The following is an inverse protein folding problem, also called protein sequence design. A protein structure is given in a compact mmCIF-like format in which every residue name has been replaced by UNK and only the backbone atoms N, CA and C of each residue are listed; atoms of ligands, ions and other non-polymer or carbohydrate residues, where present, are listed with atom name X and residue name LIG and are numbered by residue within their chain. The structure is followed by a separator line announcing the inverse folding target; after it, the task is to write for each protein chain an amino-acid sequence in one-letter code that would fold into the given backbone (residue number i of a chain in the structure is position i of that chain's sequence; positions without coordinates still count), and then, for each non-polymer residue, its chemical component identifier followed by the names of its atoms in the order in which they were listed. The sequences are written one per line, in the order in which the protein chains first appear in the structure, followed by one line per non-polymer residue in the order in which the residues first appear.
data_IF_595156590027
#
_entry.id   IF_595156590027
#
_cell.length_a   1.000
_cell.length_b   1.000
_cell.length_c   1.000
_cell.angle_alpha   90.00
_cell.angle_beta   90.00
_cell.angle_gamma   90.00
#
_symmetry.space_group_name_H-M   'P 1'
#
loop_
_entity.id
_entity.type
_entity.pdbx_description
1 polymer ?
#
# COMPACT_ATOMS: atom_id res chain seq x y z
N UNK A 1 25.82 19.00 19.44
CA UNK A 1 27.01 18.61 20.08
C UNK A 1 28.25 18.59 19.22
N UNK A 2 29.23 19.34 19.42
CA UNK A 2 30.74 18.81 18.38
C UNK A 2 31.58 18.27 19.37
N UNK A 3 31.57 17.11 19.07
CA UNK A 3 32.99 16.15 19.64
C UNK A 3 33.72 16.22 19.42
N UNK A 4 35.41 16.36 19.48
CA UNK A 4 36.67 16.25 19.24
C UNK A 4 36.91 14.82 19.18
N UNK A 5 36.45 13.82 19.46
CA UNK A 5 37.11 12.34 19.93
C UNK A 5 35.74 11.86 19.22
N UNK A 6 36.58 10.55 18.63
CA UNK A 6 35.98 9.36 18.22
C UNK A 6 35.41 8.31 19.14
N UNK A 7 35.48 8.98 20.72
CA UNK A 7 34.83 7.70 21.62
C UNK A 7 33.27 8.08 21.43
N UNK A 8 32.39 7.19 21.69
CA UNK A 8 31.29 7.36 21.95
C UNK A 8 30.40 7.73 22.90
N UNK A 9 29.46 8.41 23.72
CA UNK A 9 29.23 9.00 24.43
C UNK A 9 27.43 9.10 24.26
N UNK A 10 26.48 8.45 25.69
CA UNK A 10 25.63 8.01 25.78
C UNK A 10 24.81 9.30 26.82
N UNK A 11 23.67 9.78 26.58
CA UNK A 11 23.15 10.44 27.69
C UNK A 11 21.30 10.44 26.88
N UNK A 12 20.48 10.71 28.25
CA UNK A 12 19.31 10.73 28.45
C UNK A 12 18.58 11.57 27.02
N UNK A 13 17.43 11.35 26.61
CA UNK A 13 17.09 11.72 25.56
C UNK A 13 16.74 13.08 25.37
N UNK A 14 16.22 13.39 27.06
CA UNK A 14 15.29 14.50 27.73
C UNK A 14 16.45 15.51 28.08
N UNK A 15 17.93 14.93 27.64
CA UNK A 15 18.92 15.93 27.73
C UNK A 15 19.13 16.55 26.78
N UNK A 16 18.91 15.93 25.62
CA UNK A 16 19.36 16.11 24.34
C UNK A 16 18.31 16.93 23.11
N UNK A 17 18.94 17.74 22.78
CA UNK A 17 17.82 18.42 21.91
C UNK A 17 18.63 17.56 19.93
N UNK A 18 17.83 17.03 19.03
CA UNK A 18 17.91 16.18 18.30
C UNK A 18 17.48 17.31 17.07
N UNK A 19 17.87 17.21 16.05
CA UNK A 19 17.34 18.15 14.97
C UNK A 19 17.86 17.51 13.90
N UNK A 20 17.15 17.74 12.79
CA UNK A 20 15.15 17.86 13.19
C UNK A 20 14.50 17.07 14.24
N UNK A 21 13.72 17.52 14.51
CA UNK A 21 12.42 16.86 15.55
C UNK A 21 11.52 17.23 14.79
N UNK A 22 10.28 15.96 14.13
CA UNK A 22 9.28 16.52 13.59
C UNK A 22 8.27 15.00 14.36
N UNK A 23 7.33 16.58 14.95
CA UNK A 23 5.84 15.87 15.96
C UNK A 23 4.98 15.42 15.42
N UNK A 24 4.46 14.18 14.82
CA UNK A 24 3.15 13.78 14.44
C UNK A 24 2.17 13.70 15.19
N UNK A 25 0.34 13.89 14.79
CA UNK A 25 -0.38 13.03 15.77
C UNK A 25 -1.55 12.48 15.24
N UNK A 26 -2.24 11.16 16.00
CA UNK A 26 -3.27 10.86 15.10
C UNK A 26 -2.74 10.11 13.61
N UNK A 27 -1.59 9.57 13.33
CA UNK A 27 -1.12 8.64 12.39
C UNK A 27 -1.73 7.56 12.68
N UNK A 28 -1.31 6.73 11.41
CA UNK A 28 -1.77 5.16 10.88
C UNK A 28 -0.05 5.12 10.61
N UNK A 29 0.73 4.17 11.59
CA UNK A 29 1.78 3.14 11.05
C UNK A 29 1.76 2.01 10.35
N UNK A 30 2.44 1.71 9.37
CA UNK A 30 2.42 1.10 8.69
C UNK A 30 3.96 0.20 8.55
N UNK A 31 4.48 -1.34 8.60
CA UNK A 31 5.48 -1.54 8.84
C UNK A 31 5.57 -1.77 7.60
N UNK A 32 7.32 -1.76 7.05
CA UNK A 32 7.90 -2.48 5.45
C UNK A 32 7.42 -3.78 5.71
N UNK A 33 6.90 -4.67 4.87
CA UNK A 33 6.32 -6.17 4.79
C UNK A 33 4.84 -6.02 5.19
N UNK A 34 4.62 -5.62 5.96
CA UNK A 34 2.81 -5.40 6.35
C UNK A 34 2.12 -4.99 5.75
N UNK A 35 1.24 -5.48 5.82
CA UNK A 35 -0.20 -4.45 5.33
C UNK A 35 -1.28 -4.22 6.65
N UNK A 36 -0.68 -4.40 7.75
CA UNK A 36 -1.97 -3.44 8.57
C UNK A 36 -1.09 -2.51 9.00
N UNK A 37 -2.27 -1.63 8.95
CA UNK A 37 -2.04 0.07 9.69
C UNK A 37 -2.50 -0.26 11.11
N UNK A 38 -1.71 0.56 11.84
CA UNK A 38 -1.87 0.95 13.74
C UNK A 38 -2.06 1.96 13.84
N UNK A 39 -3.27 2.31 14.57
CA UNK A 39 -3.41 3.92 14.84
C UNK A 39 -2.53 4.07 15.67
N UNK A 40 -1.64 5.51 15.58
CA UNK A 40 -1.13 6.14 16.61
C UNK A 40 -1.55 7.39 17.28
N UNK A 41 -1.39 7.33 18.68
CA UNK A 41 -1.67 8.84 18.71
C UNK A 41 -0.11 9.93 18.54
N UNK A 42 0.75 9.37 18.99
CA UNK A 42 1.71 10.94 18.85
C UNK A 42 2.76 9.72 18.52
N UNK A 43 3.90 10.45 17.33
CA UNK A 43 5.04 9.82 17.40
C UNK A 43 5.60 11.36 17.03
N UNK A 44 7.31 11.33 17.58
CA UNK A 44 8.28 11.88 18.05
C UNK A 44 9.34 11.28 16.51
N UNK A 45 10.07 11.76 15.37
CA UNK A 45 10.95 11.88 14.79
C UNK A 45 12.15 12.38 14.74
N UNK A 46 12.85 12.09 15.40
CA UNK A 46 14.38 12.34 15.84
C UNK A 46 15.25 11.85 14.40
N UNK A 47 15.97 13.15 14.18
CA UNK A 47 17.05 12.93 12.91
C UNK A 47 16.99 12.35 11.66
N UNK A 48 15.67 12.32 11.18
CA UNK A 48 15.17 11.61 10.47
C UNK A 48 15.36 9.87 10.45
N UNK A 49 16.17 9.37 11.44
CA UNK A 49 16.22 7.73 11.17
C UNK A 49 15.61 7.06 12.94
N UNK A 50 14.95 7.91 13.61
CA UNK A 50 14.14 6.50 14.52
C UNK A 50 12.96 7.46 14.81
N UNK A 51 12.19 6.78 14.82
CA UNK A 51 10.33 7.52 15.33
C UNK A 51 10.15 6.29 16.54
N UNK A 52 10.18 7.68 17.74
CA UNK A 52 8.89 7.30 19.09
C UNK A 52 7.97 7.26 18.49
N UNK A 53 7.06 6.09 19.28
CA UNK A 53 6.05 6.21 18.19
C UNK A 53 4.88 5.82 20.19
N UNK A 54 3.81 6.21 20.21
CA UNK A 54 2.86 6.36 21.34
C UNK A 54 1.53 5.83 20.22
N UNK A 55 1.35 4.43 21.02
CA UNK A 55 -0.12 4.00 20.66
C UNK A 55 -1.44 4.67 21.84
N UNK A 56 -2.48 4.67 21.13
CA UNK A 56 -4.04 4.72 21.61
C UNK A 56 -3.95 4.33 23.02
N UNK A 57 -3.98 5.24 24.35
CA UNK A 57 -4.62 4.61 25.61
C UNK A 57 -3.12 3.89 26.08
N UNK A 58 -2.46 3.43 25.67
CA UNK A 58 -1.13 3.45 26.56
C UNK A 58 -0.02 4.36 26.51
N UNK A 59 0.82 4.23 27.74
CA UNK A 59 1.65 5.52 28.02
C UNK A 59 3.08 5.21 27.61
N UNK A 60 3.32 3.45 27.07
CA UNK A 60 4.81 3.28 26.62
C UNK A 60 4.46 3.74 25.18
N UNK A 61 6.34 4.36 24.99
CA UNK A 61 6.49 4.75 23.54
C UNK A 61 7.85 3.77 23.25
N UNK A 62 6.79 3.29 21.73
CA UNK A 62 7.89 2.37 21.26
C UNK A 62 9.22 3.09 20.31
N UNK A 63 10.14 2.40 20.27
CA UNK A 63 11.05 2.76 18.87
C UNK A 63 11.25 2.00 17.98
N UNK A 64 11.41 2.85 16.55
CA UNK A 64 11.03 2.25 15.38
C UNK A 64 11.96 3.02 14.55
N UNK A 65 12.91 2.22 13.62
CA UNK A 65 13.89 2.98 12.43
C UNK A 65 13.03 3.21 11.68
N UNK A 66 12.92 4.67 11.13
CA UNK A 66 12.47 5.30 9.56
C UNK A 66 12.68 4.15 8.59
N UNK A 67 13.59 3.63 8.35
CA UNK A 67 13.61 2.77 7.35
C UNK A 67 12.56 1.25 7.75
N UNK A 68 12.41 1.16 8.14
CA UNK A 68 10.98 0.00 8.90
C UNK A 68 9.50 0.46 8.53
N UNK A 69 9.37 1.96 8.90
CA UNK A 69 8.08 2.35 9.44
C UNK A 69 7.76 3.34 7.96
N UNK A 70 6.14 3.62 8.09
CA UNK A 70 5.63 4.64 7.38
C UNK A 70 4.47 5.59 8.23
N UNK A 71 4.09 6.04 7.71
CA UNK A 71 3.13 7.36 8.28
C UNK A 71 2.17 8.11 7.61
N UNK A 72 1.04 7.66 8.31
CA UNK A 72 -0.15 8.13 7.03
C UNK A 72 -1.26 9.00 7.62
N UNK A 73 -1.43 10.11 7.90
CA UNK A 73 -3.13 10.87 8.10
C UNK A 73 -4.12 10.02 7.12
N UNK A 74 -5.02 9.87 8.51
CA UNK A 74 -5.73 8.73 8.52
C UNK A 74 -6.92 9.46 7.56
N UNK A 75 -7.56 8.74 6.64
CA UNK A 75 -8.71 9.50 5.43
C UNK A 75 -9.94 9.57 5.77
N UNK A 76 -10.80 9.96 5.97
CA UNK A 76 -12.30 10.13 6.05
C UNK A 76 -12.52 9.63 4.84
N UNK A 77 -12.41 8.48 4.40
CA UNK A 77 -12.89 7.95 2.98
C UNK A 77 -14.29 7.05 3.64
N UNK A 78 -14.01 7.03 5.25
CA UNK A 78 -15.47 5.85 5.39
C UNK A 78 -16.46 6.89 5.73
N UNK A 79 -16.62 8.31 5.17
CA UNK A 79 -17.47 8.91 4.86
C UNK A 79 -18.33 9.33 3.84
N UNK A 80 -17.22 8.93 2.85
CA UNK A 80 -17.36 8.86 1.00
C UNK A 80 -18.59 8.25 0.84
N UNK A 81 -19.59 8.95 -0.05
CA UNK A 81 -20.69 8.06 -0.47
C UNK A 81 -20.52 6.99 -1.00
N UNK A 82 -19.56 6.36 -2.13
CA UNK A 82 -18.63 5.20 -2.45
C UNK A 82 -18.85 4.02 -1.57
N UNK A 83 -18.10 4.43 -0.37
CA UNK A 83 -17.89 3.51 0.76
C UNK A 83 -19.09 3.29 1.60
N UNK A 84 -19.96 4.41 1.77
CA UNK A 84 -21.11 4.11 2.66
C UNK A 84 -21.89 2.93 1.99
N UNK A 85 -21.88 3.13 0.04
CA UNK A 85 -22.64 1.97 -0.59
C UNK A 85 -22.44 0.98 -0.25
N UNK A 86 -21.14 0.91 -0.40
CA UNK A 86 -20.02 -0.52 -0.23
C UNK A 86 -20.36 -1.56 0.79
N UNK A 87 -20.47 -0.69 1.94
CA UNK A 87 -20.72 -0.96 3.09
C UNK A 87 -22.35 -0.84 3.21
N UNK A 88 -23.15 -0.27 2.87
CA UNK A 88 -24.67 -0.95 2.77
C UNK A 88 -24.91 -2.07 1.92
N UNK A 89 -24.34 -2.60 1.01
CA UNK A 89 -24.38 -3.72 -0.01
C UNK A 89 -23.82 -4.82 0.60
N UNK A 90 -22.48 -4.51 1.51
CA UNK A 90 -22.44 -6.07 2.27
C UNK A 90 -23.64 -5.96 3.52
N UNK A 91 -23.77 -5.32 4.50
CA UNK A 91 -24.80 -5.45 5.15
C UNK A 91 -25.76 -5.93 5.01
N UNK A 92 -26.73 -5.57 3.70
CA UNK A 92 -27.64 -5.94 3.04
C UNK A 92 -27.83 -7.24 2.40
N UNK A 93 -26.07 -7.90 2.15
CA UNK A 93 -26.21 -9.44 1.64
C UNK A 93 -25.86 -9.84 3.11
N UNK A 94 -25.23 -9.40 4.31
CA UNK A 94 -25.73 -10.56 5.49
C UNK A 94 -26.99 -10.80 5.76
N UNK A 95 -28.06 -9.67 5.71
CA UNK A 95 -29.39 -9.77 6.12
C UNK A 95 -29.70 -10.80 4.85
N UNK A 96 -29.50 -10.98 3.91
CA UNK A 96 -30.08 -11.87 2.53
C UNK A 96 -29.72 -12.87 2.64
N UNK A 97 -28.77 -13.49 3.12
CA UNK A 97 -27.85 -14.66 3.10
C UNK A 97 -28.86 -15.68 3.64
N UNK A 98 -29.27 -17.27 3.05
CA UNK A 98 -29.88 -17.98 4.19
C UNK A 98 -28.69 -18.77 5.06
N UNK A 99 -29.49 -18.99 6.03
CA UNK A 99 -27.81 -20.15 6.81
C UNK A 99 -27.05 -20.78 6.45
N UNK A 100 -26.34 -21.05 6.17
CA UNK A 100 -24.88 -21.94 5.78
C UNK A 100 -23.50 -20.83 5.56
N UNK A 101 -22.79 -21.50 4.55
CA UNK A 101 -21.54 -20.77 3.67
C UNK A 101 -21.30 -19.57 3.40
N UNK A 102 -22.80 -19.19 2.98
CA UNK A 102 -23.08 -17.77 2.04
C UNK A 102 -23.16 -16.99 3.67
N UNK A 103 -23.54 -17.13 4.49
CA UNK A 103 -23.30 -16.31 5.67
C UNK A 103 -22.34 -15.86 6.25
N UNK A 104 -21.63 -17.03 6.39
CA UNK A 104 -20.38 -16.67 7.07
C UNK A 104 -19.87 -15.88 6.16
N UNK A 105 -19.60 -16.35 5.08
CA UNK A 105 -18.88 -15.38 3.99
C UNK A 105 -19.51 -13.68 3.68
N UNK A 106 -20.46 -13.92 3.53
CA UNK A 106 -20.76 -12.43 3.92
C UNK A 106 -20.33 -11.77 5.17
N UNK A 107 -20.48 -12.35 6.40
CA UNK A 107 -20.46 -11.64 7.65
C UNK A 107 -18.91 -11.36 7.95
N UNK A 108 -18.19 -11.96 6.85
CA UNK A 108 -16.70 -12.41 6.97
C UNK A 108 -16.41 -10.72 5.90
N UNK A 109 -17.07 -10.36 5.23
CA UNK A 109 -16.50 -9.67 4.19
C UNK A 109 -17.30 -8.49 5.06
N UNK A 110 -18.08 -7.88 5.58
CA UNK A 110 -19.05 -7.20 6.22
C UNK A 110 -17.80 -7.25 6.98
N UNK A 111 -17.58 -7.84 8.63
CA UNK A 111 -16.42 -7.45 9.46
C UNK A 111 -15.41 -6.77 8.99
N UNK A 112 -14.44 -7.31 7.93
CA UNK A 112 -13.45 -7.08 7.31
C UNK A 112 -13.49 -5.31 6.82
N UNK A 113 -14.49 -5.19 5.74
CA UNK A 113 -14.95 -3.66 5.07
C UNK A 113 -15.12 -2.50 6.52
N UNK A 114 -15.41 -2.96 7.49
CA UNK A 114 -15.51 -1.92 9.00
C UNK A 114 -13.98 -1.86 9.43
N UNK A 115 -13.10 -2.94 9.31
CA UNK A 115 -12.04 -2.52 9.58
C UNK A 115 -10.71 -2.31 9.04
N UNK A 116 -11.17 -1.42 7.69
CA UNK A 116 -10.25 -1.38 7.06
C UNK A 116 -9.60 -0.06 7.33
N UNK A 117 -8.40 -0.19 7.47
CA UNK A 117 -7.32 1.29 7.87
C UNK A 117 -6.80 1.53 6.67
N UNK A 118 -7.49 3.04 6.03
CA UNK A 118 -7.25 3.07 4.65
C UNK A 118 -5.99 4.51 4.63
N UNK A 119 -5.13 4.27 3.78
CA UNK A 119 -4.18 5.45 3.39
C UNK A 119 -4.44 6.00 2.06
N UNK A 120 -3.99 7.09 2.11
CA UNK A 120 -4.22 7.70 0.96
C UNK A 120 -3.79 7.70 -0.34
N UNK A 121 -2.50 6.21 -0.14
CA UNK A 121 -1.82 6.10 -0.87
C UNK A 121 -2.86 4.34 -1.47
N UNK A 122 -4.05 3.91 -1.28
CA UNK A 122 -4.26 3.03 -1.87
C UNK A 122 -5.39 2.78 -2.75
N UNK A 123 -5.66 2.10 -3.89
CA UNK A 123 -6.61 2.41 -4.76
C UNK A 123 -7.68 2.18 -4.55
N UNK A 124 -8.82 1.86 -3.70
CA UNK A 124 -9.79 2.66 -2.77
C UNK A 124 -10.03 3.32 -2.20
N UNK A 125 -9.01 4.03 -1.93
CA UNK A 125 -9.03 5.81 -1.55
C UNK A 125 -9.14 6.43 -2.70
N UNK A 126 -8.46 6.35 -3.89
CA UNK A 126 -8.51 7.14 -4.75
C UNK A 126 -10.08 6.74 -5.75
N UNK A 127 -10.54 6.08 -5.44
CA UNK A 127 -11.62 4.83 -6.07
C UNK A 127 -12.89 6.05 -5.31
N UNK A 128 -12.71 6.10 -3.90
CA UNK A 128 -14.18 6.64 -3.05
C UNK A 128 -13.82 8.11 -3.33
N UNK A 129 -13.01 8.86 -3.14
CA UNK A 129 -12.35 9.93 -3.15
C UNK A 129 -12.56 10.69 -4.78
N UNK A 130 -12.34 9.85 -5.80
CA UNK A 130 -12.47 10.28 -7.25
C UNK A 130 -11.19 11.03 -7.60
N UNK A 131 -10.28 11.21 -6.97
CA UNK A 131 -8.75 11.87 -7.15
C UNK A 131 -7.77 10.92 -6.68
N UNK A 132 -6.70 10.71 -7.37
CA UNK A 132 -5.37 9.71 -8.11
C UNK A 132 -4.66 10.89 -7.29
N UNK A 133 -3.67 10.17 -6.71
CA UNK A 133 -2.11 10.89 -6.31
C UNK A 133 -1.08 10.09 -7.34
N UNK A 134 -0.37 10.86 -7.96
CA UNK A 134 0.87 10.78 -8.90
C UNK A 134 2.12 9.93 -7.82
N UNK A 135 2.54 9.12 -8.45
CA UNK A 135 3.47 8.18 -7.44
C UNK A 135 5.15 8.53 -8.05
N UNK A 136 5.96 8.25 -7.35
CA UNK A 136 7.56 8.46 -7.22
C UNK A 136 7.71 7.41 -7.63
N UNK A 137 8.67 7.02 -8.93
CA UNK A 137 9.67 5.96 -9.60
C UNK A 137 10.55 5.99 -9.58
N UNK A 138 11.53 5.16 -9.38
CA UNK A 138 13.05 5.25 -9.51
C UNK A 138 13.08 5.37 -10.77
N UNK A 139 12.42 4.99 -11.84
CA UNK A 139 12.57 4.67 -13.38
C UNK A 139 13.39 3.52 -13.93
N UNK A 140 14.16 2.54 -13.09
CA UNK A 140 15.05 1.50 -13.25
C UNK A 140 14.00 0.33 -13.76
N UNK A 141 13.26 -0.01 -15.38
CA UNK A 141 12.24 -1.08 -15.44
C UNK A 141 13.02 -1.78 -15.83
N UNK A 142 12.65 -3.20 -16.11
CA UNK A 142 12.99 -3.97 -16.98
C UNK A 142 11.97 -4.94 -18.26
N UNK A 143 12.10 -5.50 -19.52
CA UNK A 143 11.17 -5.43 -20.06
C UNK A 143 11.27 -7.01 -20.68
N UNK A 144 11.38 -8.26 -19.64
CA UNK A 144 11.69 -9.72 -20.18
C UNK A 144 10.66 -10.24 -21.64
N UNK A 145 9.53 -9.16 -21.66
CA UNK A 145 8.64 -10.13 -22.29
C UNK A 145 8.43 -9.37 -24.00
N UNK A 146 9.23 -8.47 -24.06
CA UNK A 146 9.26 -7.49 -25.05
C UNK A 146 7.83 -6.80 -24.85
N UNK A 147 8.46 -5.13 -25.78
CA UNK A 147 7.46 -4.04 -25.96
C UNK A 147 7.06 -3.44 -27.22
N UNK A 148 6.67 -2.55 -27.35
CA UNK A 148 6.67 -1.27 -28.79
C UNK A 148 6.56 -0.51 -27.47
N UNK A 149 6.65 0.78 -28.55
CA UNK A 149 6.50 1.90 -27.59
C UNK A 149 5.36 2.64 -26.68
N UNK A 150 4.14 1.72 -27.34
CA UNK A 150 2.54 2.79 -26.97
C UNK A 150 2.91 1.39 -25.29
N UNK A 151 3.08 0.53 -25.45
CA UNK A 151 3.14 -0.85 -24.46
C UNK A 151 4.40 0.03 -23.00
N UNK A 152 5.42 0.52 -23.86
CA UNK A 152 6.46 1.21 -22.74
C UNK A 152 5.86 2.20 -22.15
N UNK A 153 5.07 3.19 -22.79
CA UNK A 153 4.41 4.19 -22.00
C UNK A 153 3.44 3.43 -21.05
N UNK A 154 3.12 2.58 -21.33
CA UNK A 154 2.00 2.27 -20.76
C UNK A 154 2.47 1.57 -19.12
N UNK A 155 3.51 0.70 -19.47
CA UNK A 155 4.29 0.02 -18.36
C UNK A 155 4.53 1.18 -17.37
N UNK A 156 5.20 2.67 -17.96
CA UNK A 156 5.53 3.41 -17.02
C UNK A 156 4.84 4.68 -16.48
N UNK A 157 3.49 4.88 -17.24
CA UNK A 157 2.51 5.40 -16.60
C UNK A 157 2.09 4.13 -15.41
N UNK A 158 1.91 3.02 -15.92
CA UNK A 158 1.54 2.44 -14.41
C UNK A 158 2.17 3.00 -13.24
N UNK A 159 3.58 2.90 -13.03
CA UNK A 159 3.51 3.24 -12.11
C UNK A 159 4.51 4.48 -11.63
N UNK A 160 3.68 5.79 -12.13
CA UNK A 160 3.48 6.90 -12.13
C UNK A 160 2.10 7.38 -11.56
N UNK A 161 1.12 6.19 -12.10
CA UNK A 161 -0.10 6.55 -11.22
C UNK A 161 -0.83 5.71 -10.48
N UNK A 162 -1.20 5.83 -9.40
CA UNK A 162 -2.02 5.45 -8.24
C UNK A 162 -3.09 4.36 -8.82
N UNK A 163 -3.74 5.11 -9.93
CA UNK A 163 -4.29 3.86 -10.50
C UNK A 163 -4.46 4.20 -11.98
N UNK A 164 -4.24 2.97 -12.74
CA UNK A 164 -3.92 3.05 -14.46
C UNK A 164 -4.73 2.57 -14.94
N UNK A 165 -5.64 2.97 -16.21
CA UNK A 165 -6.49 2.15 -17.07
C UNK A 165 -5.48 2.09 -18.83
N UNK A 166 -5.63 0.93 -18.76
CA UNK A 166 -4.81 0.13 -20.25
C UNK A 166 -5.51 0.01 -20.98
N UNK A 167 -5.85 0.39 -22.60
CA UNK A 167 -7.18 -0.16 -22.88
C UNK A 167 -5.99 -0.49 -24.56
N UNK A 168 -6.81 -1.37 -25.31
CA UNK A 168 -6.21 -1.74 -26.69
C UNK A 168 -6.98 -2.77 -27.23
N UNK A 169 -6.95 -2.58 -28.46
CA UNK A 169 -8.06 -3.89 -29.35
C UNK A 169 -7.12 -5.50 -29.41
N UNK A 170 -8.23 -6.28 -29.20
CA UNK A 170 -7.78 -7.72 -29.39
C UNK A 170 -6.32 -7.85 -30.01
N UNK A 171 -5.71 -8.78 -29.85
CA UNK A 171 -4.50 -9.09 -30.23
C UNK A 171 -2.76 -8.09 -30.12
N UNK A 172 -3.24 -6.90 -29.16
CA UNK A 172 -2.16 -5.69 -29.31
C UNK A 172 -1.55 -6.02 -28.04
N UNK A 173 -1.39 -7.39 -27.84
CA UNK A 173 0.23 -7.79 -26.70
C UNK A 173 -0.18 -7.53 -25.62
N UNK A 174 -1.52 -7.25 -24.72
CA UNK A 174 -1.86 -6.53 -23.61
C UNK A 174 -1.53 -7.62 -22.26
N UNK A 175 -1.31 -8.73 -22.25
CA UNK A 175 -0.95 -9.73 -21.51
C UNK A 175 0.75 -9.59 -21.61
N UNK A 176 1.69 -9.09 -22.44
CA UNK A 176 3.25 -8.74 -22.16
C UNK A 176 3.72 -7.32 -21.69
N UNK A 177 2.46 -6.91 -21.58
CA UNK A 177 2.13 -5.59 -20.95
C UNK A 177 2.28 -5.68 -19.52
N UNK A 178 0.82 -6.25 -18.86
CA UNK A 178 0.85 -6.81 -17.71
C UNK A 178 1.71 -8.06 -16.95
N UNK A 179 2.51 -8.67 -17.72
CA UNK A 179 3.66 -9.40 -17.43
C UNK A 179 4.71 -8.66 -17.11
N UNK A 180 5.55 -7.67 -18.09
CA UNK A 180 6.18 -6.44 -17.65
C UNK A 180 5.88 -5.41 -16.19
N UNK A 181 4.37 -5.29 -16.00
CA UNK A 181 4.32 -4.23 -15.06
C UNK A 181 4.56 -5.45 -13.66
N UNK A 182 4.27 -6.60 -13.61
CA UNK A 182 4.20 -7.68 -12.94
C UNK A 182 5.98 -7.90 -12.68
N UNK A 183 6.75 -7.71 -13.49
CA UNK A 183 8.08 -8.62 -13.13
C UNK A 183 8.67 -7.76 -12.93
N UNK A 184 8.26 -5.73 -12.91
CA UNK A 184 8.74 -4.70 -12.44
C UNK A 184 8.36 -4.91 -10.52
N UNK A 185 7.24 -4.76 -10.69
CA UNK A 185 6.78 -4.90 -9.20
C UNK A 185 7.58 -6.29 -8.33
N UNK A 186 8.02 -7.13 -8.67
CA UNK A 186 8.05 -8.44 -8.18
C UNK A 186 9.89 -8.29 -7.77
N UNK A 187 10.63 -7.62 -8.66
CA UNK A 187 12.13 -7.10 -8.97
C UNK A 187 12.51 -5.88 -7.50
N UNK A 188 10.83 -5.00 -7.34
CA UNK A 188 11.36 -4.23 -6.09
C UNK A 188 10.44 -5.23 -5.00
N UNK A 189 10.90 -6.17 -4.52
CA UNK A 189 10.50 -7.19 -3.47
C UNK A 189 8.92 -7.02 -3.23
N UNK A 190 8.13 -6.00 -4.30
CA UNK A 190 7.14 -6.56 -3.40
C UNK A 190 5.98 -7.85 -3.59
N UNK A 191 4.71 -7.80 -3.82
CA UNK A 191 3.66 -8.82 -4.01
C UNK A 191 2.53 -8.22 -5.13
N UNK A 192 2.64 -8.87 -5.95
CA UNK A 192 1.32 -8.96 -6.60
C UNK A 192 0.03 -9.82 -6.21
N UNK A 193 -1.20 -9.02 -6.74
CA UNK A 193 -2.34 -10.09 -7.13
C UNK A 193 -3.13 -9.58 -8.22
N UNK A 194 -3.46 -10.70 -8.69
CA UNK A 194 -4.09 -11.02 -10.22
C UNK A 194 -5.05 -11.14 -10.05
N UNK A 195 -6.16 -10.37 -10.62
CA UNK A 195 -7.48 -11.21 -10.71
C UNK A 195 -8.36 -11.41 -12.17
N UNK A 196 -9.23 -12.04 -12.56
CA UNK A 196 -9.92 -12.09 -13.87
C UNK A 196 -11.06 -12.28 -13.52
N UNK A 197 -12.21 -12.18 -14.65
CA UNK A 197 -13.51 -13.11 -14.52
C UNK A 197 -13.50 -14.16 -15.70
N UNK A 198 -11.97 -14.38 -15.97
CA UNK A 198 -11.66 -15.71 -16.61
C UNK A 198 -10.14 -16.12 -16.49
N UNK A 199 -10.79 -17.48 -15.75
CA UNK A 199 -9.88 -17.83 -15.25
C UNK A 199 -8.77 -18.48 -16.45
N UNK A 200 -8.49 -18.51 -17.37
CA UNK A 200 -7.71 -19.05 -18.39
C UNK A 200 -7.09 -17.58 -18.64
N UNK A 201 -7.39 -16.76 -18.37
CA UNK A 201 -6.28 -14.96 -19.01
C UNK A 201 -5.54 -15.31 -17.51
N UNK A 202 -5.44 -15.65 -15.96
CA UNK A 202 -4.79 -15.65 -15.09
C UNK A 202 -3.51 -16.51 -15.43
N UNK A 203 -4.47 -18.27 -15.67
CA UNK A 203 -3.77 -19.08 -16.30
C UNK A 203 -2.18 -18.80 -16.97
N UNK A 204 -2.82 -18.11 -18.33
CA UNK A 204 -1.71 -17.72 -19.30
C UNK A 204 -0.84 -16.89 -18.94
N UNK A 205 -1.13 -15.68 -17.78
CA UNK A 205 -0.44 -15.12 -17.19
C UNK A 205 0.42 -16.14 -16.08
N UNK A 206 0.19 -16.39 -15.42
CA UNK A 206 0.80 -17.29 -14.64
C UNK A 206 2.09 -18.59 -15.58
N UNK A 207 1.63 -18.87 -16.49
CA UNK A 207 2.32 -20.24 -17.49
C UNK A 207 3.63 -19.07 -18.03
N UNK A 208 3.30 -17.85 -18.70
CA UNK A 208 4.60 -16.94 -19.39
C UNK A 208 5.45 -16.40 -17.91
N UNK A 209 4.95 -16.40 -16.68
CA UNK A 209 5.39 -15.97 -15.48
C UNK A 209 6.53 -17.14 -15.28
N UNK A 210 6.24 -18.26 -15.33
CA UNK A 210 7.08 -19.26 -14.83
C UNK A 210 8.06 -19.68 -16.22
N UNK A 211 7.90 -19.46 -17.40
CA UNK A 211 9.05 -19.68 -18.05
C UNK A 211 9.96 -18.75 -19.12
N UNK A 212 9.94 -17.91 -17.99
CA UNK A 212 11.20 -16.81 -17.84
C UNK A 212 12.35 -17.58 -17.26
N UNK A 213 13.70 -17.72 -17.62
CA UNK A 213 14.66 -18.15 -17.21
C UNK A 213 15.38 -17.08 -16.00
N UNK A 214 15.52 -17.96 -14.76
CA UNK A 214 15.62 -16.66 -14.18
C UNK A 214 17.64 -16.40 -13.51
#
# INVERSE_FOLDING_TARGET
CHYPSQKTYSRPLSECRVVPTLELKDMLLLRKGSSEFNPVDRVEIYGDKHALVQYPGKPKKYIFNMDSVEFFSPTSITDEPAFTYFRSVATARVSAAAAGDKKGMAENIDRQMGGLSLSPATALHAYCKGQHGKLESSGNFIFPFGLNESQLQAVEQAFLSQISVIEGPPGTGKTQTILNIIANILLQGKTVAVVSNNNSAVENVYEKLGSVPV
#
